data_IF_641741471617
#
_entry.id   IF_641741471617
#
_cell.length_a   1.000
_cell.length_b   1.000
_cell.length_c   1.000
_cell.angle_alpha   90.00
_cell.angle_beta   90.00
_cell.angle_gamma   90.00
#
_symmetry.space_group_name_H-M   'P 1'
#
loop_
_entity.id
_entity.type
_entity.pdbx_description
1 polymer ?
#
# COMPACT_ATOMS: atom_id res chain seq x y z
N UNK A 1 -80.86 -57.18 -19.53
CA UNK A 1 -81.00 -56.58 -18.25
C UNK A 1 -79.57 -56.05 -17.93
N UNK A 2 -78.86 -54.84 -18.41
CA UNK A 2 -77.67 -54.62 -18.26
C UNK A 2 -77.54 -53.10 -17.12
N UNK A 3 -76.71 -53.11 -16.70
CA UNK A 3 -76.95 -51.51 -16.15
C UNK A 3 -76.21 -49.92 -16.39
N UNK A 4 -76.40 -49.41 -16.80
CA UNK A 4 -76.33 -48.13 -16.92
C UNK A 4 -75.21 -47.28 -16.36
N UNK A 5 -74.01 -47.43 -17.33
CA UNK A 5 -72.74 -46.31 -16.67
C UNK A 5 -72.91 -45.02 -17.17
N UNK A 6 -72.88 -44.22 -16.16
CA UNK A 6 -73.23 -42.70 -15.97
C UNK A 6 -71.64 -42.57 -15.88
N UNK A 7 -71.36 -41.59 -17.11
CA UNK A 7 -69.92 -41.32 -17.25
C UNK A 7 -70.21 -39.72 -16.64
N UNK A 8 -69.55 -39.39 -15.38
CA UNK A 8 -68.89 -37.94 -15.37
C UNK A 8 -68.07 -37.37 -15.61
N UNK A 9 -68.73 -36.19 -16.44
CA UNK A 9 -67.51 -35.71 -17.26
C UNK A 9 -66.35 -34.64 -15.85
N UNK A 10 -65.34 -34.90 -15.24
CA UNK A 10 -64.96 -33.43 -14.82
C UNK A 10 -64.21 -32.59 -15.97
N UNK A 11 -65.00 -31.34 -15.68
CA UNK A 11 -64.88 -30.20 -16.27
C UNK A 11 -63.17 -29.07 -15.10
N UNK A 12 -61.88 -29.68 -15.60
CA UNK A 12 -61.15 -29.20 -14.66
C UNK A 12 -60.96 -27.84 -15.41
N UNK A 13 -60.89 -27.19 -14.49
CA UNK A 13 -60.80 -25.62 -14.61
C UNK A 13 -59.01 -25.27 -14.41
N UNK A 14 -58.49 -25.17 -15.12
CA UNK A 14 -56.78 -24.88 -14.73
C UNK A 14 -56.96 -23.58 -14.67
N UNK A 15 -56.54 -23.08 -13.44
CA UNK A 15 -56.30 -21.68 -13.13
C UNK A 15 -54.79 -21.65 -13.04
N UNK A 16 -54.52 -20.44 -14.50
CA UNK A 16 -52.91 -20.17 -13.92
C UNK A 16 -52.60 -19.26 -13.17
N UNK A 17 -51.58 -20.15 -12.17
CA UNK A 17 -51.06 -19.23 -11.09
C UNK A 17 -50.13 -18.26 -11.66
N UNK A 18 -50.07 -17.27 -12.20
CA UNK A 18 -49.10 -16.29 -12.58
C UNK A 18 -48.45 -16.09 -10.92
N UNK A 19 -47.20 -16.67 -11.10
CA UNK A 19 -46.42 -16.54 -9.97
C UNK A 19 -45.64 -14.71 -10.47
N UNK A 20 -45.85 -14.33 -9.88
CA UNK A 20 -44.86 -12.80 -10.29
C UNK A 20 -44.00 -12.70 -9.08
N UNK A 21 -42.93 -13.52 -9.56
CA UNK A 21 -41.24 -13.51 -9.03
C UNK A 21 -40.86 -11.93 -9.02
N UNK A 22 -41.07 -11.16 -8.20
CA UNK A 22 -41.03 -9.73 -7.80
C UNK A 22 -39.09 -10.28 -7.33
N UNK A 23 -38.16 -9.86 -8.74
CA UNK A 23 -36.87 -9.66 -8.50
C UNK A 23 -36.55 -8.81 -7.54
N UNK A 24 -36.54 -8.68 -6.19
CA UNK A 24 -35.69 -7.49 -5.66
C UNK A 24 -34.46 -7.62 -5.77
N UNK A 25 -33.96 -6.77 -6.79
CA UNK A 25 -32.04 -6.66 -6.84
C UNK A 25 -32.30 -5.92 -5.23
N UNK A 26 -31.51 -6.93 -4.35
CA UNK A 26 -30.66 -6.20 -3.71
C UNK A 26 -29.54 -5.91 -4.19
N UNK A 27 -29.80 -4.45 -4.14
CA UNK A 27 -28.47 -3.71 -4.53
C UNK A 27 -27.83 -3.20 -2.96
N UNK A 28 -26.70 -4.88 -3.06
CA UNK A 28 -26.05 -4.98 -1.86
C UNK A 28 -24.94 -3.61 -1.84
N UNK A 29 -25.22 -2.80 -1.06
CA UNK A 29 -24.36 -1.63 -0.64
C UNK A 29 -23.01 -1.84 -0.03
N UNK A 30 -22.24 -1.62 -1.42
CA UNK A 30 -20.78 -2.03 -1.37
C UNK A 30 -20.51 -0.94 -0.57
N UNK A 31 -20.15 -1.34 1.42
CA UNK A 31 -19.57 -0.53 1.94
C UNK A 31 -18.17 -0.42 2.01
N UNK A 32 -17.71 0.63 1.33
CA UNK A 32 -16.58 0.74 0.86
C UNK A 32 -15.48 0.79 2.15
N UNK A 33 -14.70 -0.28 2.05
CA UNK A 33 -13.74 -0.90 2.95
C UNK A 33 -12.62 0.33 3.04
N UNK A 34 -12.50 0.57 4.61
CA UNK A 34 -11.61 1.80 4.93
C UNK A 34 -10.52 1.55 4.26
N UNK A 35 -9.54 2.27 3.11
CA UNK A 35 -8.43 1.93 2.72
C UNK A 35 -7.24 2.41 3.63
N UNK A 36 -6.14 1.03 3.56
CA UNK A 36 -5.25 1.79 4.10
C UNK A 36 -4.04 2.68 3.77
N UNK A 37 -3.52 3.61 4.66
CA UNK A 37 -2.91 4.95 3.84
C UNK A 37 -1.44 4.32 3.15
N UNK A 38 -1.37 4.97 2.87
CA UNK A 38 0.04 4.71 2.08
C UNK A 38 1.04 5.55 3.23
N UNK A 39 1.98 4.61 3.88
CA UNK A 39 2.66 5.38 5.02
C UNK A 39 3.84 5.31 4.08
N UNK A 40 4.98 6.82 4.26
CA UNK A 40 6.18 7.10 4.53
C UNK A 40 6.99 7.55 5.78
N UNK A 41 7.83 6.61 6.13
CA UNK A 41 8.62 6.88 7.38
C UNK A 41 9.92 8.20 6.41
N UNK A 42 9.89 9.66 6.96
CA UNK A 42 10.40 9.85 6.57
C UNK A 42 11.71 10.71 7.91
N UNK A 43 13.01 10.58 7.39
CA UNK A 43 13.69 10.93 8.44
C UNK A 43 14.46 12.61 7.93
N UNK A 44 14.90 13.33 8.73
CA UNK A 44 15.50 14.71 8.98
C UNK A 44 16.14 14.93 9.75
N UNK A 45 16.77 16.41 9.85
CA UNK A 45 18.01 16.12 10.36
C UNK A 45 16.90 17.58 11.19
N UNK A 46 17.29 17.38 12.66
CA UNK A 46 16.13 18.46 13.65
C UNK A 46 17.39 19.69 13.65
N UNK A 47 16.91 20.34 14.48
CA UNK A 47 17.72 22.03 15.20
C UNK A 47 18.60 20.99 16.23
N UNK A 48 18.73 20.42 16.79
CA UNK A 48 19.85 19.40 17.37
C UNK A 48 21.18 18.97 16.31
N UNK A 49 20.85 19.44 15.20
CA UNK A 49 21.76 18.33 14.37
C UNK A 49 21.92 16.60 14.63
N UNK A 50 20.54 16.45 15.11
CA UNK A 50 20.34 15.01 15.31
C UNK A 50 19.45 14.49 14.21
N UNK A 51 19.79 13.12 13.56
CA UNK A 51 18.29 12.49 12.23
C UNK A 51 17.29 12.32 13.26
N UNK A 52 16.26 12.64 13.22
CA UNK A 52 14.74 12.06 13.79
C UNK A 52 13.98 11.51 12.37
N UNK A 53 12.87 10.44 12.93
CA UNK A 53 11.89 10.25 12.17
C UNK A 53 10.32 10.22 12.70
N UNK A 54 9.77 10.32 11.62
CA UNK A 54 8.21 10.34 12.04
C UNK A 54 7.86 9.46 10.44
N UNK A 55 6.12 9.17 10.89
CA UNK A 55 5.47 8.57 9.99
C UNK A 55 4.70 10.14 9.08
N UNK A 56 4.72 9.46 7.56
CA UNK A 56 3.81 10.57 6.81
C UNK A 56 2.65 10.01 6.15
N UNK A 57 1.23 10.20 6.12
CA UNK A 57 0.55 9.67 5.28
C UNK A 57 0.29 10.38 3.95
N UNK A 58 0.54 9.83 3.26
CA UNK A 58 0.33 10.34 1.79
C UNK A 58 -0.69 10.97 1.22
N UNK A 59 -1.30 11.98 1.10
CA UNK A 59 -2.00 12.53 0.57
C UNK A 59 -2.81 12.25 -0.69
N UNK A 60 -3.72 11.69 -0.78
CA UNK A 60 -4.33 10.74 -1.70
C UNK A 60 -5.35 11.60 -2.52
N UNK A 61 -5.55 11.89 -3.82
CA UNK A 61 -6.74 12.33 -3.73
C UNK A 61 -7.38 11.75 -5.33
N UNK A 62 -8.81 11.70 -5.56
CA UNK A 62 -9.27 11.10 -6.63
C UNK A 62 -8.85 11.39 -8.00
N UNK A 63 -8.60 10.16 -8.66
CA UNK A 63 -7.81 9.99 -9.92
C UNK A 63 -8.72 9.45 -10.95
N UNK A 64 -8.46 9.65 -12.51
CA UNK A 64 -9.12 8.67 -13.14
C UNK A 64 -9.70 7.39 -13.03
N UNK A 65 -10.88 7.00 -13.43
CA UNK A 65 -11.16 5.39 -12.62
C UNK A 65 -11.87 5.87 -11.21
N UNK A 66 -11.18 4.64 -10.82
CA UNK A 66 -11.58 4.11 -9.48
C UNK A 66 -10.19 3.93 -8.72
N UNK A 67 -9.13 4.97 -9.11
CA UNK A 67 -7.96 5.29 -8.46
C UNK A 67 -7.77 6.23 -7.57
N UNK A 68 -6.99 6.83 -6.67
CA UNK A 68 -6.58 7.72 -5.97
C UNK A 68 -4.62 8.05 -6.43
N UNK A 69 -4.56 9.19 -6.47
CA UNK A 69 -3.30 9.80 -6.81
C UNK A 69 -2.42 10.64 -5.71
N UNK A 70 -1.50 10.58 -5.54
CA UNK A 70 -0.77 11.90 -4.77
C UNK A 70 -0.59 12.29 -6.14
N UNK A 71 -0.59 14.17 -5.28
CA UNK A 71 1.03 14.74 -5.98
C UNK A 71 1.82 14.24 -6.44
N UNK A 72 2.21 14.72 -8.04
CA UNK A 72 3.76 14.09 -8.71
C UNK A 72 4.73 14.87 -8.05
N UNK A 73 5.85 14.15 -7.21
CA UNK A 73 7.14 14.09 -6.75
C UNK A 73 8.15 14.88 -8.09
N UNK A 74 8.63 15.89 -8.26
CA UNK A 74 9.67 16.51 -8.83
C UNK A 74 10.88 15.48 -8.57
N UNK A 75 11.30 14.58 -9.24
CA UNK A 75 12.46 14.17 -9.28
C UNK A 75 13.71 13.91 -10.32
N UNK A 76 14.73 13.51 -9.93
CA UNK A 76 15.82 13.56 -11.02
C UNK A 76 16.66 12.42 -11.79
N UNK A 77 15.84 11.42 -11.18
CA UNK A 77 16.31 10.62 -11.95
C UNK A 77 15.79 9.18 -10.75
N UNK A 78 16.43 7.88 -11.07
CA UNK A 78 15.79 6.52 -10.69
C UNK A 78 17.58 5.74 -11.12
N UNK A 79 17.77 4.99 -9.64
CA UNK A 79 18.73 4.25 -9.41
C UNK A 79 18.36 2.85 -8.84
N UNK A 80 18.49 1.88 -9.31
CA UNK A 80 18.90 0.57 -8.74
C UNK A 80 20.08 0.11 -7.92
N UNK A 81 19.70 -0.11 -6.71
CA UNK A 81 20.69 -0.40 -5.96
C UNK A 81 20.77 -1.98 -4.97
N UNK A 82 21.74 -2.86 -5.16
CA UNK A 82 22.21 -3.53 -4.59
C UNK A 82 23.14 -3.66 -3.15
N UNK A 83 22.89 -4.77 -2.04
CA UNK A 83 23.01 -4.15 -1.15
C UNK A 83 23.63 -5.56 -0.24
N UNK A 84 25.29 -5.95 -0.05
CA UNK A 84 24.82 -7.17 0.36
C UNK A 84 24.35 -7.34 1.68
N UNK A 85 24.00 -8.31 1.98
CA UNK A 85 23.81 -9.04 3.79
C UNK A 85 24.58 -8.20 4.90
N UNK A 86 25.28 -8.34 4.44
CA UNK A 86 26.86 -7.58 5.47
C UNK A 86 27.18 -6.24 4.95
N UNK A 87 26.11 -5.72 4.08
CA UNK A 87 27.11 -3.74 4.40
C UNK A 87 26.48 -3.15 5.93
N UNK A 88 27.07 -2.48 5.83
CA UNK A 88 27.51 -1.58 6.83
C UNK A 88 28.23 -0.04 6.75
N UNK A 89 27.51 0.73 6.53
CA UNK A 89 27.81 2.25 6.66
C UNK A 89 27.48 2.93 7.95
N UNK A 90 28.67 3.65 8.72
CA UNK A 90 28.58 3.95 9.62
C UNK A 90 28.05 5.84 9.58
N UNK A 91 27.92 6.22 10.83
CA UNK A 91 27.30 7.25 10.71
C UNK A 91 27.21 8.42 9.63
N UNK A 92 26.40 8.53 8.55
CA UNK A 92 26.87 9.47 7.25
C UNK A 92 25.03 9.93 7.89
N UNK A 93 25.11 11.73 6.66
CA UNK A 93 23.70 12.14 5.99
C UNK A 93 23.60 11.49 5.21
N UNK A 94 22.07 11.74 4.47
CA UNK A 94 21.63 11.80 3.53
C UNK A 94 22.73 12.38 2.27
N UNK A 95 22.65 12.00 1.13
CA UNK A 95 23.84 12.81 0.34
C UNK A 95 23.05 13.84 -0.15
N UNK A 96 21.44 13.33 -0.62
CA UNK A 96 21.05 14.49 -0.61
C UNK A 96 19.28 14.13 -0.70
N UNK A 97 18.67 15.02 -0.49
CA UNK A 97 16.73 14.23 -0.44
C UNK A 97 16.58 13.09 -1.57
N UNK A 98 15.77 12.00 -0.87
CA UNK A 98 15.23 11.00 -1.86
C UNK A 98 14.61 10.08 -0.98
N UNK A 99 14.03 9.38 -2.02
CA UNK A 99 13.24 8.49 -1.92
C UNK A 99 13.98 7.62 -1.79
N UNK A 100 14.10 6.13 -0.88
CA UNK A 100 14.39 4.78 -1.00
C UNK A 100 13.30 3.73 -0.82
N UNK A 101 13.00 2.81 -1.67
CA UNK A 101 12.24 2.25 -1.48
C UNK A 101 12.91 0.75 -1.70
N UNK A 102 12.69 -0.14 -0.83
CA UNK A 102 12.87 -1.26 -0.42
C UNK A 102 12.21 -2.49 -1.72
N UNK A 103 12.67 -3.26 -2.12
CA UNK A 103 12.33 -4.33 -3.47
C UNK A 103 12.43 -5.57 -3.02
N UNK A 104 13.42 -5.98 -2.46
CA UNK A 104 13.56 -7.43 -1.43
C UNK A 104 14.56 -7.27 -0.70
N UNK A 105 14.62 -8.14 -0.31
CA UNK A 105 16.20 -8.60 0.77
C UNK A 105 15.85 -7.31 2.09
N UNK A 106 16.05 -6.97 3.04
CA UNK A 106 16.11 -6.64 4.53
C UNK A 106 17.51 -5.26 4.89
N UNK A 107 16.79 -4.70 5.33
CA UNK A 107 18.32 -3.45 5.94
C UNK A 107 17.60 -2.96 7.00
N UNK A 108 18.29 -2.00 7.59
CA UNK A 108 18.27 -1.21 8.83
C UNK A 108 18.81 -0.03 8.69
N UNK A 109 18.03 1.03 9.50
CA UNK A 109 18.83 2.08 9.53
C UNK A 109 18.71 2.39 11.60
N UNK A 110 19.78 3.06 11.94
CA UNK A 110 20.04 3.76 13.05
C UNK A 110 20.07 5.04 13.47
N UNK A 111 19.18 5.53 14.17
CA UNK A 111 19.59 6.96 14.64
C UNK A 111 19.97 7.45 15.95
N UNK A 112 20.60 8.24 16.20
CA UNK A 112 20.76 9.14 17.28
C UNK A 112 19.74 8.71 19.08
N UNK A 113 20.06 7.66 19.54
CA UNK A 113 19.71 7.05 20.50
C UNK A 113 19.32 5.85 20.66
N UNK A 114 19.60 4.99 19.44
CA UNK A 114 19.77 3.57 19.30
C UNK A 114 18.53 3.36 18.73
N UNK A 115 17.46 4.38 18.35
CA UNK A 115 16.07 3.99 17.67
C UNK A 115 16.67 3.16 15.90
N UNK A 116 15.59 1.97 16.44
CA UNK A 116 16.10 1.71 14.82
C UNK A 116 14.80 1.55 13.97
N UNK A 117 14.79 1.54 12.39
CA UNK A 117 14.24 1.48 11.44
C UNK A 117 14.22 0.43 10.95
N UNK A 118 13.41 -0.79 10.15
CA UNK A 118 13.46 -2.10 9.61
C UNK A 118 13.12 -1.08 8.10
N UNK A 119 14.11 -1.90 7.46
CA UNK A 119 13.59 -1.20 5.84
C UNK A 119 13.40 -2.97 4.96
N UNK A 120 12.31 -3.22 4.96
CA UNK A 120 11.66 -4.42 4.67
C UNK A 120 11.33 -4.21 2.92
N UNK A 121 10.68 -5.18 1.98
CA UNK A 121 10.02 -5.07 0.87
C UNK A 121 8.91 -4.19 0.99
N UNK A 122 8.59 -3.46 0.23
CA UNK A 122 7.56 -2.52 0.21
C UNK A 122 7.47 -1.40 1.14
N UNK A 123 9.01 -1.14 2.07
CA UNK A 123 9.01 0.35 2.98
C UNK A 123 9.19 0.95 1.93
N UNK A 124 8.57 2.19 2.01
CA UNK A 124 9.30 3.33 1.92
C UNK A 124 9.68 4.29 2.77
N UNK A 125 10.89 4.79 2.34
CA UNK A 125 11.68 5.73 3.20
C UNK A 125 12.28 7.35 2.38
N UNK A 126 12.02 8.04 3.47
CA UNK A 126 12.37 9.81 2.51
C UNK A 126 13.24 10.05 3.17
N UNK A 127 14.55 9.96 2.34
CA UNK A 127 15.49 10.73 3.37
C UNK A 127 16.09 11.72 3.01
N UNK A 128 15.69 12.79 4.73
CA UNK A 128 15.85 13.93 4.38
C UNK A 128 17.33 14.71 5.34
N UNK A 129 17.19 13.65 5.87
CA UNK A 129 18.76 14.09 6.70
C UNK A 129 19.87 14.82 6.29
N UNK A 130 20.41 15.91 5.44
CA UNK A 130 21.21 15.61 4.36
C UNK A 130 22.31 16.61 4.99
N UNK A 131 22.50 16.74 6.69
CA UNK A 131 23.07 17.40 7.48
C UNK A 131 23.25 16.37 8.74
N UNK A 132 24.11 17.18 9.09
CA UNK A 132 24.09 17.07 11.29
C UNK A 132 24.91 15.53 10.98
N UNK A 133 24.31 14.50 12.22
CA UNK A 133 25.36 13.59 12.29
C UNK A 133 24.60 12.34 11.54
N UNK A 134 23.31 12.52 11.21
CA UNK A 134 23.22 11.24 9.51
C UNK A 134 22.74 10.22 10.75
N UNK A 135 22.73 8.94 10.04
CA UNK A 135 22.03 7.53 10.64
C UNK A 135 22.92 6.47 10.13
N UNK A 136 23.03 5.62 10.91
CA UNK A 136 23.77 4.47 10.22
C UNK A 136 23.30 3.36 9.48
N UNK A 137 23.35 2.99 8.51
CA UNK A 137 23.05 2.01 7.15
C UNK A 137 23.37 0.50 7.84
N UNK A 138 22.65 -0.55 7.55
CA UNK A 138 23.31 -2.10 7.46
C UNK A 138 21.99 -2.96 6.79
N UNK A 139 22.89 -3.62 5.83
CA UNK A 139 21.98 -5.18 5.89
C UNK A 139 21.53 -5.76 6.75
N UNK A 140 20.42 -6.65 6.89
CA UNK A 140 19.81 -7.67 7.84
C UNK A 140 19.29 -8.72 6.92
N UNK A 141 19.69 -9.74 7.94
CA UNK A 141 19.61 -11.45 7.15
C UNK A 141 20.75 -12.00 6.42
N UNK A 142 20.36 -12.84 5.58
CA UNK A 142 21.79 -13.52 4.48
C UNK A 142 20.99 -13.14 2.91
N UNK A 143 20.31 -12.16 2.89
CA UNK A 143 19.90 -12.05 1.33
C UNK A 143 20.55 -10.44 1.15
N UNK A 144 20.78 -10.25 -0.60
CA UNK A 144 20.95 -9.16 -0.93
C UNK A 144 19.46 -8.04 -1.00
N UNK A 145 20.21 -7.18 -0.38
CA UNK A 145 18.67 -5.86 -0.65
C UNK A 145 18.85 -5.29 -1.33
N UNK A 146 18.15 -4.92 -2.99
CA UNK A 146 17.14 -4.36 -3.68
C UNK A 146 16.36 -2.85 -3.82
N UNK A 147 17.13 -1.87 -3.80
CA UNK A 147 16.14 -0.68 -3.66
C UNK A 147 16.06 0.37 -4.81
N UNK A 148 14.92 0.79 -4.89
CA UNK A 148 15.26 2.09 -5.58
C UNK A 148 15.73 3.25 -4.63
N UNK A 149 16.85 3.96 -5.38
CA UNK A 149 16.80 5.34 -4.72
C UNK A 149 16.48 6.44 -6.03
N UNK A 150 15.69 7.08 -5.74
CA UNK A 150 14.84 8.29 -6.32
C UNK A 150 14.63 9.92 -5.67
N UNK A 151 16.43 10.45 -6.09
CA UNK A 151 16.42 11.55 -6.14
C UNK A 151 15.74 12.90 -6.29
N UNK A 152 15.29 13.33 -4.96
CA UNK A 152 14.24 14.78 -5.11
C UNK A 152 14.56 16.19 -5.57
N UNK A 153 14.22 16.98 -6.64
CA UNK A 153 14.43 17.86 -7.22
C UNK A 153 15.14 19.24 -6.68
N UNK A 154 15.96 19.71 -6.38
CA UNK A 154 16.00 20.88 -5.48
C UNK A 154 14.53 21.72 -5.40
N UNK A 155 14.24 22.02 -4.40
CA UNK A 155 13.34 23.45 -4.16
C UNK A 155 13.98 24.69 -4.43
#
# INVERSE_FOLDING_TARGET
MGPMVRQLVFVGLVGCILVVWNAHADHDVVVAQPRTPIVVTRIYTGPDGQTHAEQIDVKLTPGGGSGELSEMAAVTGLQFRRQAPNYFQDWHPAPRRQYVITLSGRGEIELAGGKKIPLGPGHILLAEDVAGKGHISRGVGSEDRISLFIPLAER
#
